data_IF_044592253934
#
_entry.id   IF_044592253934
#
_cell.length_a   1.000
_cell.length_b   1.000
_cell.length_c   1.000
_cell.angle_alpha   90.00
_cell.angle_beta   90.00
_cell.angle_gamma   90.00
#
_symmetry.space_group_name_H-M   'P 1'
#
loop_
_entity.id
_entity.type
_entity.pdbx_description
1 polymer ?
#
# COMPACT_ATOMS: atom_id res chain seq x y z
N UNK A 1 6.53 22.18 -43.26
CA UNK A 1 6.64 22.03 -42.23
C UNK A 1 5.39 21.97 -41.11
N UNK A 2 4.17 23.14 -42.02
CA UNK A 2 3.33 23.37 -41.13
C UNK A 2 2.33 21.76 -40.95
N UNK A 3 2.33 20.73 -41.93
CA UNK A 3 1.04 19.74 -42.00
C UNK A 3 2.27 18.99 -41.06
N UNK A 4 3.40 18.93 -40.97
CA UNK A 4 4.60 18.00 -40.11
C UNK A 4 3.91 18.06 -38.50
N UNK A 5 3.93 19.87 -38.13
CA UNK A 5 3.75 20.08 -36.57
C UNK A 5 2.85 19.58 -36.33
N UNK A 6 1.47 20.12 -37.34
CA UNK A 6 -0.22 19.95 -37.15
C UNK A 6 -0.26 18.09 -36.35
N UNK A 7 0.49 17.54 -37.50
CA UNK A 7 0.19 16.36 -36.91
C UNK A 7 0.78 15.34 -35.48
N UNK A 8 2.38 16.02 -35.59
CA UNK A 8 2.77 16.01 -34.39
C UNK A 8 2.05 15.87 -32.77
N UNK A 9 1.50 17.75 -33.30
CA UNK A 9 0.55 17.95 -32.31
C UNK A 9 -0.57 17.07 -32.10
N UNK A 10 -1.19 17.12 -33.13
CA UNK A 10 -2.51 15.94 -33.08
C UNK A 10 -2.44 14.77 -32.24
N UNK A 11 -1.07 13.89 -32.71
CA UNK A 11 -0.39 12.43 -31.89
C UNK A 11 0.04 12.81 -30.33
N UNK A 12 0.15 14.12 -30.06
CA UNK A 12 0.97 14.28 -28.37
C UNK A 12 -1.00 14.53 -28.04
N UNK A 13 -1.61 15.36 -28.62
CA UNK A 13 -3.11 15.88 -27.62
C UNK A 13 -3.62 14.28 -27.89
N UNK A 14 -3.95 13.36 -28.68
CA UNK A 14 -4.59 12.13 -28.71
C UNK A 14 -3.96 11.08 -27.67
N UNK A 15 -2.66 11.22 -27.33
CA UNK A 15 -2.01 10.43 -26.09
C UNK A 15 -1.84 10.71 -24.73
N UNK A 16 -2.70 12.17 -24.43
CA UNK A 16 -3.25 13.04 -22.97
C UNK A 16 -4.43 12.32 -22.95
N UNK A 17 -5.01 12.26 -23.99
CA UNK A 17 -6.94 11.84 -24.28
C UNK A 17 -6.88 10.27 -23.43
N UNK A 18 -5.95 9.73 -23.93
CA UNK A 18 -5.73 7.69 -23.37
C UNK A 18 -5.36 7.71 -22.06
N UNK A 19 -5.65 8.19 -21.11
CA UNK A 19 -4.93 7.72 -20.12
C UNK A 19 -5.00 6.64 -19.82
N UNK A 20 -4.50 6.16 -18.68
CA UNK A 20 -4.54 4.38 -18.34
C UNK A 20 -5.91 4.46 -17.44
N UNK A 21 -6.63 3.41 -17.96
CA UNK A 21 -7.82 3.51 -16.61
C UNK A 21 -7.73 3.09 -15.63
N UNK A 22 -7.42 3.38 -14.97
CA UNK A 22 -7.20 2.78 -13.39
C UNK A 22 -8.49 2.11 -13.32
N UNK A 23 -8.16 1.03 -13.08
CA UNK A 23 -9.39 -0.04 -12.53
C UNK A 23 -9.56 0.24 -11.07
N UNK A 24 -10.29 0.86 -11.03
CA UNK A 24 -10.68 0.98 -9.27
C UNK A 24 -10.69 -0.16 -8.36
N UNK A 25 -9.22 -0.75 -7.89
CA UNK A 25 -9.84 -2.08 -7.26
C UNK A 25 -10.50 -1.78 -6.00
N UNK A 26 -11.86 -2.60 -6.09
CA UNK A 26 -12.66 -2.23 -4.77
C UNK A 26 -11.94 -2.81 -3.56
N UNK A 27 -12.89 -2.48 -2.30
CA UNK A 27 -12.17 -2.80 -1.12
C UNK A 27 -12.93 -4.23 -1.08
N UNK A 28 -11.87 -5.18 -0.51
CA UNK A 28 -12.52 -6.83 -0.22
C UNK A 28 -12.64 -6.35 1.63
N UNK A 29 -13.95 -6.65 2.21
CA UNK A 29 -14.34 -6.75 3.35
C UNK A 29 -13.90 -8.06 3.87
N UNK A 30 -14.26 -9.20 3.21
CA UNK A 30 -13.77 -10.49 3.86
C UNK A 30 -12.00 -10.88 3.93
N UNK A 31 -11.29 -10.24 3.12
CA UNK A 31 -10.15 -10.15 3.10
C UNK A 31 -9.38 -9.19 4.45
N UNK A 32 -9.88 -8.57 4.28
CA UNK A 32 -9.94 -7.03 5.69
C UNK A 32 -10.04 -7.96 7.01
N UNK A 33 -11.27 -8.81 7.25
CA UNK A 33 -11.69 -9.29 8.12
C UNK A 33 -10.80 -10.75 8.52
N UNK A 34 -10.21 -10.73 7.46
CA UNK A 34 -9.16 -11.96 7.88
C UNK A 34 -7.41 -11.69 8.37
N UNK A 35 -7.24 -10.29 7.79
CA UNK A 35 -5.95 -9.34 8.15
C UNK A 35 -6.19 -9.36 10.12
N UNK A 36 -7.63 -8.75 9.93
CA UNK A 36 -7.84 -8.55 11.29
C UNK A 36 -7.77 -9.85 12.58
N UNK A 37 -8.35 -10.72 11.95
CA UNK A 37 -8.21 -12.29 12.55
C UNK A 37 -7.34 -12.38 12.91
N UNK A 38 -6.26 -12.18 12.30
CA UNK A 38 -4.97 -12.55 12.53
C UNK A 38 -4.07 -12.18 13.16
N UNK A 39 -4.44 -10.78 13.57
CA UNK A 39 -4.19 -9.71 14.39
C UNK A 39 -4.17 -10.03 15.51
N UNK A 40 -5.89 -10.23 16.04
CA UNK A 40 -6.29 -10.83 16.88
C UNK A 40 -5.60 -12.44 17.84
N UNK A 41 -5.56 -13.16 16.73
CA UNK A 41 -5.27 -14.27 17.21
C UNK A 41 -3.72 -14.40 17.77
N UNK A 42 -2.85 -13.54 17.64
CA UNK A 42 -1.27 -13.59 18.29
C UNK A 42 -1.53 -12.50 19.85
N UNK A 43 -2.97 -12.36 20.63
CA UNK A 43 -3.33 -12.36 21.55
C UNK A 43 -3.03 -10.68 21.64
N UNK A 44 -2.98 -9.83 22.94
CA UNK A 44 -2.96 -8.03 23.09
C UNK A 44 -1.95 -8.00 22.62
N UNK A 45 -2.12 -7.15 21.73
CA UNK A 45 -0.35 -6.22 21.20
C UNK A 45 0.09 -5.49 22.51
N UNK A 46 0.24 -5.53 23.59
CA UNK A 46 1.01 -4.91 24.34
C UNK A 46 2.88 -4.65 24.33
N UNK A 47 3.35 -3.68 24.08
CA UNK A 47 4.76 -3.58 23.69
C UNK A 47 5.66 -4.17 24.68
N UNK A 48 6.50 -5.10 24.36
CA UNK A 48 7.73 -6.22 24.87
C UNK A 48 6.87 -7.39 25.32
N UNK A 49 5.97 -7.65 25.01
CA UNK A 49 4.96 -9.15 24.76
C UNK A 49 5.45 -9.69 23.86
N UNK A 50 4.95 -11.58 23.68
CA UNK A 50 5.67 -12.01 22.39
C UNK A 50 4.31 -11.72 21.26
N UNK A 51 3.43 -11.42 21.82
CA UNK A 51 1.85 -10.73 20.56
C UNK A 51 2.99 -10.06 19.99
N UNK A 52 3.14 -9.07 20.84
CA UNK A 52 3.46 -7.39 19.76
C UNK A 52 4.62 -7.55 18.65
N UNK A 53 5.46 -8.39 19.38
CA UNK A 53 6.24 -8.86 18.07
C UNK A 53 5.74 -9.66 16.66
N UNK A 54 5.06 -10.91 17.28
CA UNK A 54 4.60 -11.50 16.25
C UNK A 54 3.32 -10.81 15.20
N UNK A 55 2.87 -9.49 15.57
CA UNK A 55 1.86 -9.23 15.18
C UNK A 55 2.96 -7.97 13.91
N UNK A 56 4.05 -7.62 14.79
CA UNK A 56 4.92 -6.59 14.13
C UNK A 56 5.67 -7.24 12.58
N UNK A 57 5.95 -9.13 12.83
CA UNK A 57 6.09 -9.40 11.84
C UNK A 57 5.38 -9.85 10.93
N UNK A 58 4.43 -9.94 11.35
CA UNK A 58 3.02 -10.26 10.68
C UNK A 58 3.02 -9.17 9.44
N UNK A 59 2.78 -7.83 10.24
CA UNK A 59 2.46 -6.61 9.68
C UNK A 59 3.52 -6.25 8.45
N UNK A 60 4.88 -6.47 8.72
CA UNK A 60 6.16 -6.27 7.98
C UNK A 60 6.42 -7.64 6.63
N UNK A 61 5.59 -8.19 7.02
CA UNK A 61 5.91 -9.81 6.11
C UNK A 61 4.63 -9.23 4.56
N UNK A 62 3.19 -9.02 4.82
CA UNK A 62 2.39 -8.82 4.60
C UNK A 62 1.90 -7.39 3.75
N UNK A 63 2.42 -6.31 4.38
CA UNK A 63 3.34 -5.15 4.14
C UNK A 63 3.86 -5.28 2.41
N UNK A 64 5.05 -5.97 2.78
CA UNK A 64 6.19 -5.64 1.95
C UNK A 64 5.61 -6.75 0.27
N UNK A 65 4.55 -7.53 0.61
CA UNK A 65 4.26 -7.73 -0.74
C UNK A 65 3.68 -6.84 -1.94
N UNK A 66 3.31 -5.84 -1.15
CA UNK A 66 2.25 -4.58 -1.90
C UNK A 66 3.16 -3.51 -1.64
N UNK A 67 4.13 -3.00 -1.21
CA UNK A 67 5.16 -1.68 -1.18
C UNK A 67 6.33 -2.17 -1.53
N UNK A 68 6.68 -0.86 -2.10
CA UNK A 68 8.13 -1.49 -2.93
C UNK A 68 9.30 -1.14 -1.56
N UNK A 69 9.26 -0.38 -0.38
CA UNK A 69 9.87 -0.60 1.21
C UNK A 69 9.02 -0.21 2.27
N UNK A 70 9.34 -1.16 3.35
CA UNK A 70 8.76 -1.75 4.51
C UNK A 70 9.89 -0.63 5.35
N UNK A 71 9.35 0.13 6.21
CA UNK A 71 10.76 0.92 7.03
C UNK A 71 9.74 0.74 8.21
N UNK A 72 10.69 0.54 9.51
CA UNK A 72 10.27 0.10 11.43
C UNK A 72 10.86 1.51 12.03
N UNK A 73 9.95 2.31 12.25
CA UNK A 73 10.37 3.22 13.11
C UNK A 73 10.59 2.95 14.59
N UNK A 74 11.35 3.11 15.43
CA UNK A 74 12.03 2.43 16.43
C UNK A 74 12.09 3.43 17.13
N UNK A 75 11.48 3.98 18.64
CA UNK A 75 11.34 4.75 19.58
C UNK A 75 11.42 4.19 20.90
N UNK A 76 11.77 5.07 21.77
CA UNK A 76 11.70 4.76 23.30
C UNK A 76 10.43 5.96 24.02
N UNK A 77 9.56 5.08 24.33
CA UNK A 77 8.40 5.83 25.10
C UNK A 77 8.61 6.85 26.04
N UNK A 78 8.93 8.07 26.24
CA UNK A 78 8.68 8.90 27.67
C UNK A 78 7.37 8.68 28.15
N UNK A 79 7.17 8.37 29.12
CA UNK A 79 5.66 8.22 30.09
C UNK A 79 5.91 9.51 30.83
N UNK A 80 5.06 10.40 30.67
CA UNK A 80 5.53 11.70 31.66
C UNK A 80 4.68 12.01 32.72
#
# INVERSE_FOLDING_TARGET
>A
MFVRNLLLSAIFSLAIAVGPAYCATTFDGERAITHLRAQCEFGPRVPGTPAYEQTKDYLKKELSRWADEVQEQKFQARIG
#
